data_IF_013856837615
#
_entry.id   IF_013856837615
#
_cell.length_a   1.000
_cell.length_b   1.000
_cell.length_c   1.000
_cell.angle_alpha   90.00
_cell.angle_beta   90.00
_cell.angle_gamma   90.00
#
_symmetry.space_group_name_H-M   'P 1'
#
loop_
_entity.id
_entity.type
_entity.pdbx_description
1 polymer ?
#
# COMPACT_ATOMS: atom_id res chain seq x y z
N UNK A 1 60.68 -23.43 -26.20
CA UNK A 1 60.07 -23.28 -24.73
C UNK A 1 59.34 -21.67 -24.60
N UNK A 2 58.33 -22.18 -24.70
CA UNK A 2 56.86 -21.21 -24.92
C UNK A 2 56.09 -21.60 -23.39
N UNK A 3 56.54 -19.88 -22.44
CA UNK A 3 55.87 -20.02 -20.82
C UNK A 3 54.49 -19.50 -21.39
N UNK A 4 53.17 -20.22 -21.41
CA UNK A 4 52.10 -19.69 -21.64
C UNK A 4 52.07 -18.90 -19.97
N UNK A 5 51.98 -17.91 -20.07
CA UNK A 5 51.06 -17.14 -18.80
C UNK A 5 49.86 -17.29 -18.49
N UNK A 6 49.68 -18.50 -17.28
CA UNK A 6 48.13 -18.19 -17.02
C UNK A 6 47.63 -17.39 -16.21
N UNK A 7 46.43 -16.26 -16.89
CA UNK A 7 45.72 -15.14 -16.12
C UNK A 7 44.99 -15.70 -15.49
N UNK A 8 44.63 -16.30 -14.72
CA UNK A 8 43.53 -16.35 -14.06
C UNK A 8 43.03 -15.20 -13.65
N UNK A 9 41.84 -14.95 -14.07
CA UNK A 9 40.65 -13.39 -13.80
C UNK A 9 39.80 -14.15 -12.67
N UNK A 10 40.13 -13.85 -11.53
CA UNK A 10 38.95 -13.77 -10.37
C UNK A 10 38.08 -12.97 -10.83
N UNK A 11 36.40 -14.10 -11.21
CA UNK A 11 35.29 -12.95 -11.27
C UNK A 11 35.19 -12.78 -9.74
N UNK A 12 35.43 -11.62 -9.37
CA UNK A 12 34.78 -11.43 -7.99
C UNK A 12 33.49 -11.15 -8.45
N UNK A 13 32.59 -11.91 -8.24
CA UNK A 13 31.09 -12.37 -7.68
C UNK A 13 31.35 -11.26 -6.71
N UNK A 14 30.64 -9.57 -6.84
CA UNK A 14 30.03 -8.49 -6.12
C UNK A 14 28.38 -9.10 -6.09
N UNK A 15 28.65 -10.08 -5.04
CA UNK A 15 27.50 -10.66 -4.78
C UNK A 15 26.72 -8.89 -3.77
N UNK A 16 26.04 -8.26 -4.66
CA UNK A 16 25.51 -6.90 -4.23
C UNK A 16 24.50 -7.33 -3.67
N UNK A 17 25.21 -7.71 -1.74
CA UNK A 17 23.98 -7.91 -0.94
C UNK A 17 23.24 -6.13 -1.00
N UNK A 18 21.87 -6.91 -1.63
CA UNK A 18 21.01 -5.50 -1.24
C UNK A 18 21.16 -5.13 0.61
N UNK A 19 21.84 -4.31 0.60
CA UNK A 19 21.95 -3.57 2.29
C UNK A 19 20.79 -3.43 2.77
N UNK A 20 19.95 -4.30 3.37
CA UNK A 20 18.60 -4.44 4.11
C UNK A 20 19.05 -3.15 5.15
N UNK A 21 18.80 -2.21 4.68
CA UNK A 21 19.36 -0.51 5.87
C UNK A 21 18.20 -1.17 6.58
N UNK A 22 18.68 0.14 8.28
CA UNK A 22 18.16 -0.16 8.90
C UNK A 22 16.57 -0.70 9.03
N UNK A 23 16.13 -0.96 9.74
CA UNK A 23 14.43 -1.59 9.98
C UNK A 23 13.44 -0.73 9.42
N UNK A 24 13.36 -0.10 8.19
CA UNK A 24 12.26 1.04 8.68
C UNK A 24 10.92 0.44 8.64
N UNK A 25 10.65 1.08 9.89
CA UNK A 25 8.91 1.23 10.14
C UNK A 25 7.71 0.93 9.10
N UNK A 26 7.08 -0.61 9.07
CA UNK A 26 6.55 -0.81 7.91
C UNK A 26 4.97 -0.16 7.85
N UNK A 27 4.46 1.01 7.03
CA UNK A 27 3.58 1.94 7.00
C UNK A 27 3.89 2.96 7.87
N UNK A 28 3.24 4.61 7.46
CA UNK A 28 2.80 4.85 8.97
C UNK A 28 1.11 4.59 9.63
N UNK A 29 1.25 4.12 10.76
CA UNK A 29 0.14 3.28 11.32
C UNK A 29 -1.65 4.08 10.61
N UNK A 30 -2.60 3.41 10.85
CA UNK A 30 -3.42 4.02 10.31
C UNK A 30 -3.39 5.68 10.43
N UNK A 31 -3.56 6.30 11.67
CA UNK A 31 -3.83 7.65 11.63
C UNK A 31 -3.01 8.98 10.72
N UNK A 32 -1.95 8.10 9.99
CA UNK A 32 -1.29 9.08 9.10
C UNK A 32 -1.56 8.42 7.61
N UNK A 33 -2.53 7.66 7.17
CA UNK A 33 -3.09 7.10 6.17
C UNK A 33 -3.70 8.49 5.49
N UNK A 34 -4.65 9.58 6.56
CA UNK A 34 -5.03 10.58 6.45
C UNK A 34 -4.29 11.51 6.09
N UNK A 35 -2.74 11.55 6.50
CA UNK A 35 -2.47 13.23 6.60
C UNK A 35 -1.39 13.80 5.20
N UNK A 36 -1.34 14.81 5.17
CA UNK A 36 -0.72 15.12 3.56
C UNK A 36 -1.73 16.20 3.04
N UNK A 37 -0.99 17.22 2.34
CA UNK A 37 -1.29 18.61 1.61
C UNK A 37 -2.59 18.15 0.61
N UNK A 38 -2.18 17.15 -0.50
CA UNK A 38 -2.96 16.83 -1.11
C UNK A 38 -3.80 16.02 -1.24
N UNK A 39 -3.91 14.78 0.26
CA UNK A 39 -5.41 14.37 0.59
C UNK A 39 -6.02 15.40 1.33
N UNK A 40 -6.26 16.55 1.43
CA UNK A 40 -6.76 17.57 2.29
C UNK A 40 -7.68 18.04 0.17
N UNK A 41 -6.86 18.47 -0.23
CA UNK A 41 -7.26 18.64 -1.40
C UNK A 41 -7.78 17.97 -2.45
N UNK A 42 -7.64 16.23 -2.62
CA UNK A 42 -8.43 15.50 -2.89
C UNK A 42 -9.70 15.34 -2.42
N UNK A 43 -10.00 15.32 -1.10
CA UNK A 43 -11.57 15.08 -0.36
C UNK A 43 -12.43 16.52 -0.76
N UNK A 44 -11.50 17.78 -0.64
CA UNK A 44 -11.77 18.99 -1.30
C UNK A 44 -12.58 19.13 -2.66
N UNK A 45 -12.11 18.43 -3.38
CA UNK A 45 -12.53 18.33 -4.71
C UNK A 45 -13.62 17.68 -4.88
N UNK A 46 -13.44 16.24 -4.15
CA UNK A 46 -14.27 14.82 -4.52
C UNK A 46 -15.40 14.39 -3.29
N UNK A 47 -15.18 14.80 -2.19
CA UNK A 47 -16.11 14.77 -1.48
C UNK A 47 -17.58 15.55 -1.35
N UNK A 48 -18.53 15.57 -2.00
CA UNK A 48 -19.34 16.31 -2.68
C UNK A 48 -20.46 16.50 -1.43
N UNK A 49 -20.84 15.03 -0.71
CA UNK A 49 -21.40 14.95 0.39
C UNK A 49 -20.81 14.00 1.61
N UNK A 50 -21.01 13.77 2.74
CA UNK A 50 -20.81 12.99 3.56
C UNK A 50 -20.62 12.00 3.45
N UNK A 51 -21.31 10.85 2.74
CA UNK A 51 -21.41 9.76 2.71
C UNK A 51 -20.07 9.11 1.05
N UNK A 52 -19.82 10.58 0.98
CA UNK A 52 -18.68 10.53 -0.68
C UNK A 52 -17.65 10.38 0.12
N UNK A 53 -17.59 11.45 0.85
CA UNK A 53 -16.38 11.61 2.24
C UNK A 53 -15.89 10.40 2.67
N UNK A 54 -16.75 9.59 3.18
CA UNK A 54 -16.66 8.55 4.22
C UNK A 54 -15.85 7.35 2.97
N UNK A 55 -16.50 7.34 1.93
CA UNK A 55 -16.26 6.22 1.26
C UNK A 55 -14.82 6.51 0.53
N UNK A 56 -14.58 7.60 0.54
CA UNK A 56 -13.10 8.35 -0.31
C UNK A 56 -12.09 7.89 0.78
N UNK A 57 -12.55 8.01 2.06
CA UNK A 57 -11.05 7.57 2.83
C UNK A 57 -11.19 6.19 3.09
N UNK A 58 -12.61 5.73 2.97
CA UNK A 58 -12.37 3.76 3.15
C UNK A 58 -11.87 3.60 1.93
N UNK A 59 -11.47 3.84 0.55
CA UNK A 59 -10.59 3.41 -0.47
C UNK A 59 -10.01 4.18 -0.77
N UNK A 60 -8.99 5.29 0.18
CA UNK A 60 -7.70 5.80 0.73
C UNK A 60 -7.28 4.71 1.24
N UNK A 61 -8.02 4.33 2.33
CA UNK A 61 -6.74 3.11 2.97
C UNK A 61 -7.04 1.77 2.65
N UNK A 62 -7.84 1.29 1.92
CA UNK A 62 -7.88 0.36 1.23
C UNK A 62 -6.64 0.71 -0.02
N UNK A 63 -6.73 1.03 -0.80
CA UNK A 63 -5.63 1.27 -1.55
C UNK A 63 -4.46 1.43 -0.82
N UNK A 64 -3.84 2.17 0.06
CA UNK A 64 -3.09 2.49 0.81
C UNK A 64 -1.95 0.76 1.51
N UNK A 65 -3.34 -0.23 2.04
CA UNK A 65 -2.60 -1.27 2.33
C UNK A 65 -2.40 -1.99 0.91
N UNK A 66 -3.07 -1.86 -0.11
CA UNK A 66 -2.90 -2.51 -1.12
C UNK A 66 -1.13 -2.16 -1.78
N UNK A 67 -1.38 -1.34 -2.02
CA UNK A 67 0.01 -0.85 -2.15
C UNK A 67 1.56 -0.86 -1.02
N UNK A 68 1.41 -0.51 -0.09
CA UNK A 68 1.60 -1.60 1.61
C UNK A 68 2.78 -2.78 0.71
N UNK A 69 1.52 -3.65 0.16
CA UNK A 69 1.29 -5.15 0.20
C UNK A 69 2.25 -5.52 -0.64
N UNK A 70 1.92 -4.71 -2.29
CA UNK A 70 3.00 -4.50 -3.17
C UNK A 70 4.24 -4.22 -2.94
N UNK A 71 4.75 -2.91 -1.85
CA UNK A 71 6.21 -3.27 -1.58
C UNK A 71 7.13 -4.12 -0.97
N UNK A 72 6.00 -4.54 -0.01
CA UNK A 72 6.54 -6.11 0.74
C UNK A 72 6.52 -6.90 -0.34
N UNK A 73 5.48 -7.42 -1.11
CA UNK A 73 6.09 -8.73 -1.98
C UNK A 73 7.40 -8.48 -2.90
N UNK A 74 7.48 -7.22 -3.05
CA UNK A 74 8.46 -6.77 -4.01
C UNK A 74 9.98 -6.73 -3.30
N UNK A 75 9.60 -6.74 -2.25
CA UNK A 75 10.93 -6.78 -0.81
C UNK A 75 10.81 -8.15 -0.96
N UNK A 76 10.38 -9.34 -0.78
CA UNK A 76 10.44 -10.36 -0.56
C UNK A 76 10.87 -11.58 -2.01
N UNK A 77 10.88 -10.58 -3.31
CA UNK A 77 11.58 -11.17 -4.73
C UNK A 77 12.97 -10.72 -4.51
N UNK A 78 13.33 -9.54 -3.49
CA UNK A 78 14.75 -8.96 -3.67
C UNK A 78 14.87 -7.80 -4.64
N UNK A 79 13.48 -7.38 -4.79
CA UNK A 79 13.56 -6.06 -5.80
C UNK A 79 13.65 -5.23 -4.94
N UNK A 80 14.10 -3.91 -5.27
CA UNK A 80 13.72 -2.78 -4.71
C UNK A 80 12.63 -2.31 -4.13
N UNK A 81 12.54 -1.79 -3.07
CA UNK A 81 11.25 -1.34 -2.70
C UNK A 81 11.50 -0.41 -1.38
N UNK A 82 10.48 0.54 -1.84
CA UNK A 82 10.84 1.54 -1.27
C UNK A 82 9.57 1.88 0.41
N UNK A 83 10.58 1.74 1.33
CA UNK A 83 9.55 2.00 2.42
C UNK A 83 9.22 3.22 3.00
N UNK A 84 7.82 3.42 3.13
CA UNK A 84 7.83 4.96 3.89
C UNK A 84 6.88 5.04 4.10
N UNK A 85 6.54 6.33 3.89
CA UNK A 85 5.14 7.06 4.53
C UNK A 85 4.60 7.39 3.03
N UNK A 86 3.57 7.00 2.56
CA UNK A 86 2.88 7.02 1.27
C UNK A 86 2.12 8.36 1.34
N UNK A 87 2.29 9.23 2.15
CA UNK A 87 1.51 10.26 2.30
C UNK A 87 2.21 11.19 1.03
N UNK A 88 0.93 12.27 0.12
CA UNK A 88 1.45 12.78 -0.50
C UNK A 88 1.97 12.26 -2.07
N UNK A 89 1.95 10.44 -2.05
CA UNK A 89 2.37 9.67 -2.68
C UNK A 89 1.20 8.74 -3.30
N UNK A 90 -0.10 9.20 -3.38
CA UNK A 90 -1.67 7.80 -3.66
C UNK A 90 -1.85 8.58 -4.88
N UNK A 91 -2.15 7.07 -5.16
CA UNK A 91 -2.96 7.54 -6.56
C UNK A 91 -4.37 7.74 -6.31
N UNK A 92 -4.80 8.92 -6.35
CA UNK A 92 -6.09 9.49 -6.22
C UNK A 92 -6.99 8.89 -7.66
N UNK A 93 -6.18 8.69 -8.50
CA UNK A 93 -7.20 8.44 -9.86
C UNK A 93 -7.61 6.57 -9.57
N UNK A 94 -6.91 6.12 -9.05
CA UNK A 94 -6.57 4.51 -8.65
C UNK A 94 -7.95 4.63 -7.17
N UNK A 95 -7.71 5.26 -6.56
CA UNK A 95 -8.91 5.81 -5.12
C UNK A 95 -9.81 5.93 -5.94
N UNK A 96 -10.49 6.62 -7.11
CA UNK A 96 -11.51 7.21 -7.72
C UNK A 96 -12.25 5.95 -8.03
N UNK A 97 -11.21 5.14 -8.93
CA UNK A 97 -11.92 3.52 -9.41
C UNK A 97 -12.38 2.91 -8.72
N UNK A 98 -12.37 2.91 -7.94
CA UNK A 98 -13.09 2.17 -6.30
C UNK A 98 -14.41 2.49 -6.25
N UNK A 99 -14.79 3.79 -6.62
CA UNK A 99 -15.88 4.59 -6.01
C UNK A 99 -17.32 4.06 -7.14
N UNK A 100 -18.24 3.88 -6.54
CA UNK A 100 -19.52 3.59 -7.55
C UNK A 100 -19.62 4.61 -8.85
N UNK A 101 -19.53 3.89 -10.03
CA UNK A 101 -19.70 5.21 -11.10
C UNK A 101 -20.52 6.19 -11.10
N UNK A 102 -20.57 7.25 -11.57
CA UNK A 102 -21.14 8.71 -11.46
C UNK A 102 -21.38 9.16 -9.86
N UNK A 103 -20.48 8.40 -8.98
CA UNK A 103 -20.94 8.54 -7.38
C UNK A 103 -21.13 10.64 -7.31
N UNK A 104 -20.10 11.19 -8.10
CA UNK A 104 -20.84 12.78 -7.72
C UNK A 104 -22.30 13.03 -8.35
N UNK A 105 -22.38 12.58 -8.55
CA UNK A 105 -24.12 12.69 -9.25
C UNK A 105 -25.42 12.02 -8.02
N UNK A 106 -24.89 11.39 -7.08
CA UNK A 106 -25.39 10.90 -5.97
C UNK A 106 -25.92 11.16 -5.08
N UNK A 107 -26.82 11.33 -4.56
CA UNK A 107 -26.83 11.51 -2.99
C UNK A 107 -26.32 10.87 -2.42
N UNK A 108 -26.11 11.22 -0.36
CA UNK A 108 -25.58 10.57 0.13
C UNK A 108 -26.36 9.82 1.11
N UNK A 109 -27.66 9.31 0.44
CA UNK A 109 -28.24 7.83 0.75
C UNK A 109 -28.28 6.78 -0.34
N UNK A 110 -28.27 7.12 -1.43
CA UNK A 110 -28.04 6.54 -2.50
C UNK A 110 -26.31 5.89 -2.30
N UNK A 111 -25.58 6.53 -2.19
CA UNK A 111 -23.98 5.77 -1.82
C UNK A 111 -24.47 5.15 -0.47
N UNK A 112 -25.10 5.74 0.25
CA UNK A 112 -25.28 5.03 1.57
C UNK A 112 -25.93 3.40 1.13
N UNK A 113 -26.85 3.27 0.77
CA UNK A 113 -27.52 2.01 -0.58
C UNK A 113 -26.63 1.72 -0.78
N UNK A 114 -25.61 2.25 -1.98
CA UNK A 114 -24.93 1.27 -2.56
C UNK A 114 -23.72 0.09 -1.70
N UNK A 115 -23.42 1.22 -0.84
CA UNK A 115 -22.32 0.47 0.20
C UNK A 115 -22.94 -0.86 1.05
N UNK A 116 -24.12 -0.59 1.53
CA UNK A 116 -24.66 -1.53 2.57
C UNK A 116 -25.25 -2.40 1.25
N UNK A 117 -25.52 -2.70 -0.01
CA UNK A 117 -25.61 -3.70 -0.74
C UNK A 117 -24.75 -4.57 -1.40
N UNK A 118 -23.15 -3.43 -1.45
CA UNK A 118 -21.89 -4.45 -1.71
C UNK A 118 -20.60 -5.11 -0.35
N UNK A 119 -21.98 -5.04 0.81
CA UNK A 119 -21.26 -4.93 2.27
C UNK A 119 -20.06 -4.74 2.42
N UNK A 120 -19.69 -3.27 1.98
CA UNK A 120 -19.22 -2.42 2.21
C UNK A 120 -18.85 -2.07 3.94
N UNK A 121 -18.46 -2.89 4.85
CA UNK A 121 -18.31 -2.90 6.12
C UNK A 121 -16.85 -2.15 6.40
N UNK A 122 -17.10 -0.70 6.17
CA UNK A 122 -15.64 0.08 6.00
C UNK A 122 -14.93 -0.02 7.28
N UNK A 123 -15.06 -0.55 8.24
CA UNK A 123 -14.21 -0.87 9.40
C UNK A 123 -13.69 -2.37 9.05
N UNK A 124 -14.35 -3.27 8.83
CA UNK A 124 -14.39 -4.70 9.00
C UNK A 124 -13.16 -4.83 7.68
N UNK A 125 -13.73 -4.39 6.59
CA UNK A 125 -12.99 -4.12 5.23
C UNK A 125 -11.69 -3.79 5.10
N UNK A 126 -11.51 -2.33 5.96
CA UNK A 126 -10.46 -1.68 6.42
C UNK A 126 -9.58 -2.74 7.01
N UNK A 127 -9.93 -3.36 8.19
CA UNK A 127 -8.98 -3.94 9.13
C UNK A 127 -8.82 -5.43 8.12
N UNK A 128 -9.17 -6.23 7.40
CA UNK A 128 -9.35 -7.23 6.56
C UNK A 128 -7.68 -7.10 5.66
N UNK A 129 -7.79 -5.52 4.74
CA UNK A 129 -6.92 -5.08 3.91
C UNK A 129 -5.38 -5.13 5.16
N UNK A 130 -5.98 -4.24 5.74
CA UNK A 130 -4.41 -3.86 6.70
C UNK A 130 -4.00 -5.32 7.32
N UNK A 131 -4.58 -6.15 7.56
CA UNK A 131 -3.85 -7.48 8.31
C UNK A 131 -3.40 -8.41 7.00
N UNK A 132 -3.57 -8.47 6.02
CA UNK A 132 -3.66 -8.90 4.37
C UNK A 132 -1.94 -7.89 4.09
N UNK A 133 -1.82 -6.67 4.57
CA UNK A 133 -0.24 -5.92 3.75
C UNK A 133 0.03 -6.23 5.00
N UNK A 134 -0.04 -6.39 6.29
CA UNK A 134 0.77 -6.79 7.33
C UNK A 134 1.35 -8.13 7.28
N UNK A 135 0.39 -8.97 6.90
CA UNK A 135 1.08 -10.65 7.04
C UNK A 135 2.07 -10.97 5.54
N UNK A 136 1.74 -9.80 4.66
CA UNK A 136 2.71 -10.12 3.28
C UNK A 136 3.76 -9.71 4.24
N UNK A 137 4.09 -8.74 4.87
CA UNK A 137 5.62 -7.54 5.19
C UNK A 137 5.80 -8.99 6.26
N UNK A 138 5.33 -9.46 6.93
CA UNK A 138 5.89 -10.41 8.02
C UNK A 138 6.67 -11.71 6.93
N UNK A 139 5.68 -12.01 6.50
CA UNK A 139 5.96 -13.22 5.35
C UNK A 139 7.81 -13.24 4.32
N UNK A 140 7.74 -11.65 3.92
CA UNK A 140 8.66 -11.15 3.29
C UNK A 140 10.13 -10.59 4.15
N UNK A 141 9.94 -11.17 5.28
CA UNK A 141 10.87 -10.80 6.37
C UNK A 141 10.93 -9.44 6.43
N UNK A 142 10.07 -8.34 5.94
CA UNK A 142 9.92 -6.73 5.96
C UNK A 142 9.92 -6.54 7.12
N UNK A 143 9.14 -7.38 8.01
CA UNK A 143 8.61 -6.86 9.64
C UNK A 143 8.39 -7.91 10.52
N UNK A 144 8.84 -7.73 11.75
CA UNK A 144 8.61 -8.63 12.91
C UNK A 144 7.20 -8.81 13.19
N UNK A 145 6.76 -9.61 13.24
CA UNK A 145 5.38 -10.24 13.75
C UNK A 145 5.28 -11.53 13.63
N UNK A 146 3.99 -11.94 14.75
CA UNK A 146 2.39 -12.73 14.25
C UNK A 146 1.51 -12.38 13.22
N UNK A 147 1.32 -13.74 12.32
CA UNK A 147 0.75 -13.70 11.30
C UNK A 147 -0.94 -13.61 11.97
N UNK A 148 -1.47 -12.35 11.45
CA UNK A 148 -3.01 -12.21 11.74
C UNK A 148 -3.90 -12.82 10.70
N UNK A 149 -5.19 -13.32 11.86
CA UNK A 149 -5.92 -13.33 11.35
C UNK A 149 -6.78 -12.58 9.89
N UNK A 150 -7.40 -13.28 9.10
CA UNK A 150 -7.92 -12.39 8.36
C UNK A 150 -9.14 -13.03 7.67
N UNK A 151 -10.27 -12.44 8.53
CA UNK A 151 -11.92 -12.63 8.12
C UNK A 151 -12.02 -11.52 6.88
#
# INVERSE_FOLDING_TARGET
>A
MMKSLLIAVALIVVSGSAQAGPQKSFGCGYASQFGGGEYKQFLKKNAHNPMAANLLRHYTGIWQFQEEKRICDSYGRGEPAEFGCLIDRRDYDAILALMPKNYQSRSAAELNKWAAERDVSLAQEGTRYRNIAFNACVKAGAYKGKLREVN
#
